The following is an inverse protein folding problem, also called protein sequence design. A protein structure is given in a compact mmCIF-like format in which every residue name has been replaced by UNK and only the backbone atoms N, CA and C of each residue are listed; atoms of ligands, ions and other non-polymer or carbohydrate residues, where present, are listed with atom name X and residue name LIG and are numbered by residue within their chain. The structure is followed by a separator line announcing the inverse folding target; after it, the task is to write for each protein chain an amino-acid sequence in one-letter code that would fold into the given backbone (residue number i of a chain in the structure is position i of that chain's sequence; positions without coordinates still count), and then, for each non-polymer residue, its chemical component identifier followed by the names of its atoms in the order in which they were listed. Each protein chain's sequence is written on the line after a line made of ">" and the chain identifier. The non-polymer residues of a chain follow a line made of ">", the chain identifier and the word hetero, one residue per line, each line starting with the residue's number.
data_IF_015304578347
#
_entry.id   IF_015304578347
#
_cell.length_a   1.000
_cell.length_b   1.000
_cell.length_c   1.000
_cell.angle_alpha   90.00
_cell.angle_beta   90.00
_cell.angle_gamma   90.00
#
_symmetry.space_group_name_H-M   'P 1'
#
loop_
_entity.id
_entity.type
_entity.pdbx_description
1 polymer ?
#
# COMPACT_ATOMS: atom_id res chain seq x y z
N UNK A 1 -34.12 67.42 -4.17
CA UNK A 1 -32.95 66.97 -4.95
C UNK A 1 -32.29 65.36 -4.36
N UNK A 2 -31.97 64.19 -5.13
CA UNK A 2 -32.20 62.80 -4.95
C UNK A 2 -30.82 62.82 -3.82
N UNK A 3 -30.98 61.44 -2.88
CA UNK A 3 -30.33 60.79 -1.73
C UNK A 3 -29.03 60.57 -2.38
N UNK A 4 -27.66 60.25 -1.37
CA UNK A 4 -27.22 59.21 -1.35
C UNK A 4 -27.01 58.70 -0.23
N UNK A 5 -27.61 57.92 0.71
CA UNK A 5 -27.19 56.94 1.66
C UNK A 5 -25.99 55.78 1.45
N UNK A 6 -24.99 55.38 1.85
CA UNK A 6 -24.21 54.61 1.40
C UNK A 6 -24.26 53.65 2.51
N UNK A 7 -25.12 52.37 1.98
CA UNK A 7 -25.00 51.52 2.63
C UNK A 7 -23.78 50.23 2.68
N UNK A 8 -22.91 50.33 3.46
CA UNK A 8 -22.22 49.55 3.52
C UNK A 8 -22.47 48.36 3.93
N UNK A 9 -21.90 47.66 2.56
CA UNK A 9 -22.36 46.17 2.41
C UNK A 9 -21.71 44.80 3.02
N UNK A 10 -21.99 44.61 4.12
CA UNK A 10 -20.88 43.48 4.63
C UNK A 10 -20.88 42.43 4.04
N UNK A 11 -19.66 42.13 3.09
CA UNK A 11 -19.65 40.68 2.56
C UNK A 11 -18.86 39.82 3.25
N UNK A 12 -20.57 38.93 3.79
CA UNK A 12 -20.65 37.74 3.78
C UNK A 12 -19.48 36.96 3.10
N UNK A 13 -18.57 36.56 3.22
CA UNK A 13 -17.18 35.32 2.90
C UNK A 13 -17.84 34.29 3.19
N UNK A 14 -18.76 33.69 2.19
CA UNK A 14 -19.30 31.98 2.63
C UNK A 14 -17.38 31.24 2.00
N UNK A 15 -17.16 31.23 3.48
CA UNK A 15 -15.86 30.41 2.97
C UNK A 15 -16.56 28.82 2.81
N UNK A 16 -17.24 28.09 1.36
CA UNK A 16 -17.49 26.97 1.13
C UNK A 16 -15.86 26.07 1.64
N UNK A 17 -16.51 25.05 2.71
CA UNK A 17 -15.32 24.23 2.93
C UNK A 17 -14.56 23.14 1.92
N UNK A 18 -13.42 23.52 1.89
CA UNK A 18 -12.36 22.83 1.17
C UNK A 18 -13.05 21.14 1.41
N UNK A 19 -13.79 20.61 -0.07
CA UNK A 19 -14.02 19.15 0.12
C UNK A 19 -14.87 18.65 0.95
N UNK A 20 -15.90 19.30 1.26
CA UNK A 20 -17.03 18.87 2.52
C UNK A 20 -17.79 17.96 1.18
N UNK A 21 -17.61 15.95 1.82
CA UNK A 21 -19.22 16.30 1.13
C UNK A 21 -20.33 16.17 2.02
N UNK A 22 -21.81 16.19 1.38
CA UNK A 22 -22.95 16.85 1.95
C UNK A 22 -23.62 15.52 2.80
N UNK A 23 -23.41 15.63 4.44
CA UNK A 23 -24.11 15.23 5.63
C UNK A 23 -25.43 14.80 4.81
N UNK A 24 -26.16 15.29 4.58
CA UNK A 24 -27.68 14.86 4.24
C UNK A 24 -27.79 13.88 3.43
N UNK A 25 -26.51 13.96 2.65
CA UNK A 25 -26.20 12.59 1.26
C UNK A 25 -25.64 11.31 2.00
N UNK A 26 -25.24 11.17 3.08
CA UNK A 26 -24.24 10.26 4.03
C UNK A 26 -24.86 8.72 3.54
N UNK A 27 -24.40 8.10 2.95
CA UNK A 27 -24.66 6.49 2.91
C UNK A 27 -23.84 5.64 3.14
N UNK A 28 -22.54 5.87 3.44
CA UNK A 28 -22.13 4.82 4.20
C UNK A 28 -22.08 4.84 5.91
N UNK A 29 -21.91 4.00 6.23
CA UNK A 29 -21.90 4.01 8.04
C UNK A 29 -20.45 4.45 8.27
N UNK A 30 -19.40 4.37 7.76
CA UNK A 30 -18.26 6.01 8.57
C UNK A 30 -18.64 7.30 7.50
N UNK A 31 -19.70 7.37 6.51
CA UNK A 31 -20.26 8.88 6.61
C UNK A 31 -21.34 8.82 7.39
N UNK A 32 -21.87 8.20 8.15
CA UNK A 32 -22.61 8.46 9.24
C UNK A 32 -21.88 9.05 10.45
N UNK A 33 -20.63 8.29 10.82
CA UNK A 33 -19.62 7.93 11.87
C UNK A 33 -19.29 9.80 11.65
N UNK A 34 -18.51 10.41 10.86
CA UNK A 34 -18.21 11.74 10.15
C UNK A 34 -18.85 12.38 10.12
N UNK A 35 -20.47 12.36 9.71
CA UNK A 35 -21.34 13.57 10.16
C UNK A 35 -22.35 14.08 11.45
N UNK A 36 -21.60 12.75 12.57
CA UNK A 36 -22.06 12.66 13.82
C UNK A 36 -21.41 13.17 14.96
N UNK A 37 -19.66 13.12 13.97
CA UNK A 37 -19.26 13.62 15.31
C UNK A 37 -18.32 14.57 14.56
N UNK A 38 -17.73 16.28 15.19
CA UNK A 38 -17.26 16.95 14.96
C UNK A 38 -15.79 17.05 15.37
N UNK A 39 -15.84 16.25 15.91
CA UNK A 39 -14.17 15.51 15.88
C UNK A 39 -13.61 14.82 14.37
N UNK A 40 -13.97 13.93 14.24
CA UNK A 40 -14.02 13.22 12.98
C UNK A 40 -13.96 13.95 12.08
N UNK A 41 -15.16 14.98 11.85
CA UNK A 41 -15.33 15.62 10.09
C UNK A 41 -14.43 17.00 10.53
N UNK A 42 -13.57 17.34 11.41
CA UNK A 42 -12.24 17.84 11.58
C UNK A 42 -11.30 17.51 10.66
N UNK A 43 -11.21 16.04 11.24
CA UNK A 43 -9.95 15.07 11.00
C UNK A 43 -9.99 14.58 9.44
N UNK A 44 -11.34 14.13 8.84
CA UNK A 44 -11.34 14.31 7.58
C UNK A 44 -10.78 15.23 6.80
N UNK A 45 -11.64 16.70 7.18
CA UNK A 45 -11.19 18.13 6.27
C UNK A 45 -9.32 17.82 6.46
N UNK A 46 -9.09 18.23 7.50
CA UNK A 46 -7.10 18.15 7.51
C UNK A 46 -6.76 17.11 6.65
N UNK A 47 -7.07 16.04 6.97
CA UNK A 47 -6.61 15.06 5.91
C UNK A 47 -6.98 15.37 4.37
N UNK A 48 -7.96 15.34 4.11
CA UNK A 48 -8.37 16.19 2.75
C UNK A 48 -7.55 17.15 1.91
N UNK A 49 -7.43 17.94 3.08
CA UNK A 49 -6.30 19.47 2.75
C UNK A 49 -5.04 18.98 2.33
N UNK A 50 -4.46 18.02 3.26
CA UNK A 50 -3.15 17.61 3.44
C UNK A 50 -3.06 16.75 1.76
N UNK A 51 -4.14 15.89 1.96
CA UNK A 51 -3.88 14.90 0.48
C UNK A 51 -3.90 16.33 -0.93
N UNK A 52 -4.65 17.16 -0.90
CA UNK A 52 -5.26 18.13 -2.12
C UNK A 52 -3.67 18.73 -2.52
N UNK A 53 -3.38 19.13 -1.12
CA UNK A 53 -2.08 20.20 -1.31
C UNK A 53 -0.74 19.34 -1.86
N UNK A 54 -0.92 18.03 -1.27
CA UNK A 54 0.44 17.11 -1.50
C UNK A 54 0.05 16.57 -2.83
N UNK A 55 -1.01 16.35 -3.53
CA UNK A 55 -1.27 15.99 -4.72
C UNK A 55 -1.07 17.32 -5.86
N UNK A 56 -1.23 18.37 -5.62
CA UNK A 56 -0.68 19.77 -6.50
C UNK A 56 1.04 19.95 -6.76
N UNK A 57 1.42 19.31 -5.58
CA UNK A 57 3.24 19.38 -5.80
C UNK A 57 3.48 18.37 -6.64
N UNK A 58 2.76 17.70 -6.87
CA UNK A 58 3.77 16.04 -7.98
C UNK A 58 3.19 16.72 -9.14
N UNK A 59 4.78 17.22 -10.00
CA UNK A 59 4.74 16.77 -11.51
C UNK A 59 5.00 15.64 -11.89
N UNK A 60 5.41 14.74 -11.43
CA UNK A 60 5.71 13.22 -11.96
C UNK A 60 4.51 12.76 -11.99
N UNK A 61 3.95 11.83 -13.06
CA UNK A 61 3.14 11.18 -13.24
C UNK A 61 2.82 9.72 -12.88
N UNK A 62 3.82 8.81 -12.50
CA UNK A 62 4.31 7.82 -11.62
C UNK A 62 3.78 8.30 -10.42
N UNK A 63 4.67 8.83 -9.86
CA UNK A 63 4.30 9.41 -8.33
C UNK A 63 2.77 10.02 -7.81
N UNK A 64 2.24 10.42 -9.07
CA UNK A 64 1.06 11.12 -8.66
C UNK A 64 0.25 10.26 -8.75
N UNK A 65 -0.23 9.06 -9.77
CA UNK A 65 -0.60 7.70 -10.30
C UNK A 65 -0.87 7.31 -8.42
N UNK A 66 0.77 6.68 -8.10
CA UNK A 66 1.11 5.95 -6.57
C UNK A 66 0.09 6.70 -5.29
N UNK A 67 0.04 8.09 -5.87
CA UNK A 67 -0.31 8.94 -4.58
C UNK A 67 -1.95 8.83 -4.65
N UNK A 68 -2.52 8.82 -5.68
CA UNK A 68 -3.86 8.64 -5.76
C UNK A 68 -4.14 7.20 -5.52
N UNK A 69 -3.38 6.58 -5.61
CA UNK A 69 -3.70 5.11 -5.40
C UNK A 69 -3.59 4.54 -4.22
N UNK A 70 -3.20 4.97 -3.68
CA UNK A 70 -2.07 5.20 -2.05
C UNK A 70 -3.78 5.72 -1.74
N UNK A 71 -4.05 6.75 -1.22
CA UNK A 71 -5.21 7.17 -1.02
C UNK A 71 -6.21 6.82 -0.99
N UNK A 72 -6.91 5.88 -2.00
CA UNK A 72 -8.12 4.88 -2.42
C UNK A 72 -8.19 3.87 -1.48
N UNK A 73 -6.71 2.89 -1.67
CA UNK A 73 -6.57 2.16 -0.60
C UNK A 73 -6.75 2.37 0.56
N UNK A 74 -6.44 3.56 1.18
CA UNK A 74 -6.58 3.67 2.57
C UNK A 74 -8.19 4.00 2.77
N UNK A 75 -8.75 4.94 1.68
CA UNK A 75 -10.03 5.21 2.10
C UNK A 75 -11.09 3.67 2.25
N UNK A 76 -10.61 2.63 1.60
CA UNK A 76 -10.98 1.41 1.05
C UNK A 76 -10.53 0.52 2.40
N UNK A 77 -9.96 0.49 2.58
CA UNK A 77 -9.46 -0.03 3.70
C UNK A 77 -10.16 0.29 5.37
N UNK A 78 -10.10 1.66 5.34
CA UNK A 78 -10.70 2.55 6.45
C UNK A 78 -12.37 2.02 6.64
N UNK A 79 -12.76 2.39 4.89
CA UNK A 79 -14.30 1.45 5.47
C UNK A 79 -15.10 0.31 5.58
N UNK A 80 -13.88 -0.48 4.95
CA UNK A 80 -14.14 -2.15 5.30
C UNK A 80 -13.60 -2.62 6.25
N UNK A 81 -12.35 -2.22 6.70
CA UNK A 81 -11.67 -2.87 7.82
C UNK A 81 -11.37 -2.49 9.22
N UNK A 82 -12.05 -1.55 9.69
CA UNK A 82 -12.25 -0.85 10.96
C UNK A 82 -13.89 -1.04 11.36
N UNK A 83 -13.60 -2.14 12.77
CA UNK A 83 -15.02 -2.45 13.36
C UNK A 83 -15.87 -1.43 14.17
N UNK A 84 -16.72 -1.76 14.36
CA UNK A 84 -17.51 -0.59 15.65
C UNK A 84 -17.02 -1.09 16.63
N UNK A 85 -16.21 -0.87 17.64
CA UNK A 85 -16.03 -1.20 18.75
C UNK A 85 -16.92 -2.06 19.52
N UNK A 86 -18.16 -1.51 19.74
CA UNK A 86 -19.44 -2.06 20.28
C UNK A 86 -19.96 -3.48 19.57
N UNK A 87 -19.65 -3.77 18.41
CA UNK A 87 -19.63 -5.08 17.68
C UNK A 87 -18.92 -6.01 18.36
N UNK A 88 -17.33 -5.55 18.68
CA UNK A 88 -16.44 -7.06 19.49
C UNK A 88 -16.87 -7.37 19.91
N UNK A 89 -17.18 -9.02 19.93
CA UNK A 89 -17.36 -9.91 21.72
C UNK A 89 -16.16 -9.83 21.67
N UNK A 90 -16.10 -9.90 23.02
CA UNK A 90 -15.05 -10.18 24.11
C UNK A 90 -13.78 -9.12 23.53
N UNK A 91 -14.12 -7.66 24.24
CA UNK A 91 -13.37 -6.65 24.41
C UNK A 91 -12.16 -7.00 25.39
N UNK A 92 -12.67 -7.58 26.15
CA UNK A 92 -11.29 -8.54 26.54
C UNK A 92 -10.28 -7.57 27.17
N UNK A 93 -10.81 -6.36 28.21
CA UNK A 93 -9.81 -5.98 28.85
C UNK A 93 -10.88 -6.27 30.18
N UNK A 94 -9.85 -6.87 31.12
CA UNK A 94 -10.23 -6.97 32.63
C UNK A 94 -10.24 -5.71 33.49
N UNK A 95 -10.41 -4.66 32.53
CA UNK A 95 -10.38 -3.05 32.55
C UNK A 95 -11.56 -2.27 32.80
N UNK A 96 -12.23 -1.88 33.59
CA UNK A 96 -13.29 -0.69 33.60
C UNK A 96 -13.53 -0.05 32.70
N UNK A 97 -12.63 -0.11 31.81
CA UNK A 97 -12.74 1.47 30.78
C UNK A 97 -13.43 1.25 29.94
N UNK A 98 -14.29 2.22 29.45
CA UNK A 98 -15.38 1.85 28.53
C UNK A 98 -14.69 2.14 26.97
N UNK A 99 -14.89 1.35 25.90
CA UNK A 99 -14.57 1.16 24.58
C UNK A 99 -14.31 2.92 24.11
N UNK A 100 -13.77 3.09 23.08
CA UNK A 100 -13.94 3.93 22.37
C UNK A 100 -14.80 3.75 21.46
N UNK A 101 -15.36 5.12 21.15
CA UNK A 101 -16.50 5.19 20.42
C UNK A 101 -15.86 5.11 18.71
N UNK A 102 -16.69 4.17 17.37
CA UNK A 102 -16.10 4.26 16.64
C UNK A 102 -15.98 5.80 16.02
N UNK A 103 -16.28 6.62 16.34
CA UNK A 103 -15.87 8.07 15.86
C UNK A 103 -14.45 8.78 16.09
N UNK A 104 -14.21 7.95 17.46
CA UNK A 104 -12.61 8.04 18.28
C UNK A 104 -11.11 7.38 17.49
N UNK A 105 -11.85 6.07 17.09
CA UNK A 105 -11.31 5.51 16.59
C UNK A 105 -10.58 5.89 14.82
N UNK A 106 -12.03 5.91 14.41
CA UNK A 106 -11.94 7.00 12.82
C UNK A 106 -11.35 7.58 13.30
N UNK A 107 -11.51 9.14 14.21
CA UNK A 107 -10.61 9.88 14.13
C UNK A 107 -8.87 10.06 14.18
N UNK A 108 -8.72 8.53 14.97
CA UNK A 108 -6.85 8.42 15.33
C UNK A 108 -6.21 8.19 13.78
N UNK A 109 -7.09 7.19 13.22
CA UNK A 109 -6.44 6.64 12.12
C UNK A 109 -6.57 7.74 11.07
N UNK A 110 -7.39 8.52 11.12
CA UNK A 110 -7.43 9.56 9.95
C UNK A 110 -6.10 10.96 10.41
N UNK A 111 -6.23 10.95 11.30
CA UNK A 111 -5.04 11.62 12.06
C UNK A 111 -3.76 11.34 11.51
N UNK A 112 -3.40 10.24 11.58
CA UNK A 112 -2.22 9.30 11.38
C UNK A 112 -1.67 9.63 9.82
N UNK A 113 -3.41 9.55 9.26
CA UNK A 113 -3.21 9.63 7.75
C UNK A 113 -2.79 11.00 7.36
N UNK A 114 -3.41 11.66 8.09
CA UNK A 114 -2.43 13.17 7.45
C UNK A 114 -1.35 13.98 8.32
N UNK A 115 -1.16 13.04 9.36
CA UNK A 115 0.79 12.80 9.30
C UNK A 115 1.51 12.38 8.60
N UNK A 116 1.29 11.31 7.85
CA UNK A 116 1.93 10.38 6.90
C UNK A 116 1.79 11.37 5.71
N UNK A 117 0.65 12.18 5.51
CA UNK A 117 0.37 13.15 3.90
C UNK A 117 1.55 14.37 3.87
N UNK A 118 1.56 14.61 5.49
CA UNK A 118 2.23 15.98 5.60
C UNK A 118 3.94 15.23 5.69
N UNK A 119 4.40 14.26 6.20
CA UNK A 119 5.73 13.92 6.74
C UNK A 119 6.89 14.59 5.77
N UNK A 120 7.83 14.93 5.91
CA UNK A 120 8.80 15.16 4.98
C UNK A 120 10.18 14.47 5.39
N UNK A 121 10.70 13.78 4.21
CA UNK A 121 12.30 13.66 4.50
C UNK A 121 13.12 13.91 3.46
N UNK A 122 14.61 14.75 3.93
CA UNK A 122 15.42 15.53 2.99
C UNK A 122 14.80 16.54 2.35
N UNK A 123 13.98 17.62 3.25
CA UNK A 123 13.15 18.91 2.74
C UNK A 123 12.41 18.19 1.94
N UNK A 124 11.83 17.40 1.38
CA UNK A 124 10.81 16.88 0.42
C UNK A 124 9.50 16.50 1.03
N UNK A 125 8.63 16.03 0.28
CA UNK A 125 7.04 15.23 0.81
C UNK A 125 8.13 13.82 1.36
N UNK A 126 8.11 12.98 2.08
CA UNK A 126 8.50 11.60 2.26
C UNK A 126 7.87 10.99 1.58
N UNK A 127 6.63 10.49 1.15
CA UNK A 127 5.65 9.66 0.07
C UNK A 127 6.83 10.09 -1.41
N UNK A 128 7.33 11.27 -1.76
CA UNK A 128 8.20 11.67 -2.57
C UNK A 128 9.63 11.16 -2.48
N UNK A 129 10.05 11.50 -1.65
CA UNK A 129 11.40 10.46 -1.01
C UNK A 129 11.22 9.21 -0.97
N UNK A 130 10.50 8.64 -0.97
CA UNK A 130 10.05 6.92 -0.93
C UNK A 130 10.28 6.63 -2.27
N UNK A 131 9.25 7.03 -3.45
CA UNK A 131 8.68 6.37 -4.41
C UNK A 131 10.52 7.52 -5.28
N UNK A 132 11.10 8.03 -5.14
CA UNK A 132 12.85 8.52 -5.52
C UNK A 132 13.41 7.55 -5.47
N UNK A 133 13.82 6.80 -3.91
CA UNK A 133 14.34 5.63 -3.84
C UNK A 133 14.02 4.34 -4.34
N UNK A 134 12.55 4.32 -4.37
CA UNK A 134 12.45 2.97 -5.18
C UNK A 134 12.54 3.39 -6.65
N UNK A 135 12.40 4.10 -7.33
CA UNK A 135 12.66 4.35 -8.74
C UNK A 135 14.60 4.32 -9.12
N UNK A 136 15.35 4.67 -7.57
CA UNK A 136 16.32 4.97 -7.74
C UNK A 136 17.29 2.98 -8.00
N UNK A 137 16.61 2.52 -6.98
CA UNK A 137 16.16 0.96 -6.89
C UNK A 137 16.49 0.35 -7.67
N UNK A 138 15.43 0.39 -8.58
CA UNK A 138 15.09 -0.16 -9.30
C UNK A 138 15.64 0.01 -10.73
N UNK A 139 15.88 0.75 -10.80
CA UNK A 139 17.21 1.36 -12.28
C UNK A 139 16.15 1.08 -13.59
N UNK A 140 17.13 0.02 -14.37
CA UNK A 140 16.82 -0.31 -15.49
C UNK A 140 15.39 -1.85 -15.14
N UNK A 141 15.73 -2.14 -14.53
CA UNK A 141 14.36 -3.17 -14.22
C UNK A 141 13.00 -2.74 -13.36
N UNK A 142 13.24 -1.73 -13.38
CA UNK A 142 11.50 -0.78 -13.55
C UNK A 142 10.77 -0.54 -14.48
N UNK A 143 11.55 -0.74 -15.54
CA UNK A 143 11.13 0.40 -17.02
C UNK A 143 10.04 -0.87 -17.40
N UNK A 144 10.21 -1.84 -17.71
CA UNK A 144 9.40 -3.44 -17.95
C UNK A 144 8.21 -3.61 -18.00
N UNK A 145 7.42 -3.56 -18.93
CA UNK A 145 5.64 -3.68 -18.59
C UNK A 145 5.15 -5.02 -17.52
N UNK A 146 6.08 -5.68 -17.02
CA UNK A 146 5.89 -6.56 -15.75
C UNK A 146 6.52 -6.18 -14.33
N UNK A 147 6.94 -4.81 -14.72
CA UNK A 147 7.93 -4.34 -13.51
C UNK A 147 7.13 -3.20 -12.65
N UNK A 148 7.24 -3.26 -11.47
CA UNK A 148 6.27 -2.31 -10.78
C UNK A 148 5.75 -3.34 -9.81
N UNK A 149 4.37 -2.37 -8.65
CA UNK A 149 4.11 -2.80 -7.94
C UNK A 149 2.60 -3.45 -7.76
N UNK A 150 2.03 -4.09 -6.88
CA UNK A 150 0.96 -3.99 -6.81
C UNK A 150 1.05 -4.72 -5.01
N UNK A 151 -0.46 -3.79 -4.39
CA UNK A 151 -0.29 -3.79 -3.02
C UNK A 151 -1.60 -3.88 -2.51
N UNK A 152 -2.07 -4.64 -1.81
CA UNK A 152 -3.35 -4.26 -0.93
C UNK A 152 -3.05 -3.97 0.71
N UNK A 153 -4.12 -3.06 0.93
CA UNK A 153 -3.55 -2.76 2.34
C UNK A 153 -4.99 -2.54 3.25
N UNK A 154 -4.18 -2.98 4.76
CA UNK A 154 -5.58 -3.23 5.31
C UNK A 154 -5.79 -2.56 7.16
N UNK A 155 -6.36 -2.31 7.91
CA UNK A 155 -6.12 -1.84 8.98
C UNK A 155 -6.02 -3.21 10.14
N UNK A 156 -4.81 -3.75 10.65
CA UNK A 156 -4.61 -4.48 11.35
C UNK A 156 -4.96 -4.37 13.02
N UNK A 157 -5.92 -4.25 13.57
CA UNK A 157 -5.90 -4.20 15.02
C UNK A 157 -4.72 -4.52 15.76
N UNK A 158 -4.51 -3.97 17.28
CA UNK A 158 -3.22 -4.69 17.61
C UNK A 158 -3.93 -6.15 18.61
N UNK A 159 -2.74 -7.03 19.21
CA UNK A 159 -3.67 -8.09 19.67
C UNK A 159 -3.84 -7.74 21.02
N UNK A 160 -3.32 -6.68 21.68
CA UNK A 160 -3.62 -6.56 23.05
C UNK A 160 -4.15 -5.50 23.63
N UNK A 161 -4.62 -4.28 22.26
CA UNK A 161 -5.16 -3.45 22.28
C UNK A 161 -6.39 -3.20 20.51
N UNK A 162 -7.42 -4.32 20.99
CA UNK A 162 -8.33 -4.72 19.65
C UNK A 162 -8.71 -3.38 18.96
N UNK A 163 -8.61 -2.18 19.50
CA UNK A 163 -9.27 -0.82 19.14
C UNK A 163 -8.11 0.18 18.96
N UNK A 164 -7.01 -0.57 18.60
CA UNK A 164 -5.96 0.26 18.12
C UNK A 164 -5.10 -0.83 16.82
N UNK A 165 -5.69 0.49 15.90
CA UNK A 165 -5.13 -0.05 14.74
C UNK A 165 -3.58 0.18 13.55
N UNK A 166 -3.15 -0.62 13.07
CA UNK A 166 -1.80 -0.07 12.09
C UNK A 166 -2.08 -0.37 10.65
N UNK A 167 -2.16 0.38 9.73
CA UNK A 167 -2.17 0.74 8.54
C UNK A 167 -1.11 -0.31 7.59
N UNK A 168 -0.88 -1.19 7.30
CA UNK A 168 0.08 -2.00 6.30
C UNK A 168 -0.91 -2.32 5.27
N UNK A 169 0.38 -2.39 4.19
CA UNK A 169 0.15 -2.84 2.62
C UNK A 169 1.03 -3.93 2.32
N UNK A 170 0.81 -5.17 1.90
CA UNK A 170 1.02 -6.27 1.36
C UNK A 170 0.73 -6.31 0.29
N UNK A 171 1.56 -7.06 -0.75
CA UNK A 171 1.53 -7.08 -2.01
C UNK A 171 2.57 -7.99 -2.41
N UNK A 172 2.66 -7.01 -3.98
CA UNK A 172 4.28 -7.87 -5.03
C UNK A 172 4.51 -6.72 -5.68
N UNK A 173 6.05 -7.54 -5.67
CA UNK A 173 6.73 -6.33 -6.30
C UNK A 173 7.64 -7.36 -7.58
N UNK A 174 7.55 -6.45 -8.52
CA UNK A 174 7.94 -7.28 -9.67
C UNK A 174 9.14 -6.54 -10.18
N UNK A 175 10.39 -7.11 -10.57
CA UNK A 175 11.12 -6.85 -11.88
C UNK A 175 11.36 -7.32 -13.04
N UNK A 176 11.91 -6.56 -14.09
CA UNK A 176 11.77 -7.21 -15.36
C UNK A 176 13.29 -6.78 -15.98
N UNK A 177 13.85 -7.73 -17.19
CA UNK A 177 14.73 -7.55 -17.81
C UNK A 177 14.79 -8.13 -18.86
N UNK A 178 14.35 -7.73 -20.17
CA UNK A 178 14.24 -8.33 -21.34
C UNK A 178 13.07 -9.26 -20.93
N UNK A 179 13.06 -10.52 -21.41
CA UNK A 179 11.87 -11.68 -21.25
C UNK A 179 11.56 -12.17 -19.70
N UNK A 180 12.70 -11.82 -18.91
CA UNK A 180 12.76 -12.38 -17.58
C UNK A 180 12.19 -11.30 -16.48
N UNK A 181 11.27 -12.11 -15.68
CA UNK A 181 10.41 -11.29 -14.70
C UNK A 181 10.87 -12.08 -13.19
N UNK A 182 11.30 -11.19 -12.43
CA UNK A 182 11.32 -12.24 -11.37
C UNK A 182 10.57 -10.95 -10.06
N UNK A 183 9.66 -11.66 -9.02
CA UNK A 183 8.81 -11.26 -8.01
C UNK A 183 8.90 -11.50 -7.15
N UNK A 184 8.84 -10.65 -6.41
CA UNK A 184 8.47 -11.31 -4.53
C UNK A 184 6.87 -10.70 -4.27
N UNK A 185 6.10 -11.97 -3.79
CA UNK A 185 5.18 -11.18 -3.04
C UNK A 185 5.11 -11.57 -1.23
N UNK A 186 4.33 -10.63 -0.75
CA UNK A 186 4.22 -10.90 0.80
C UNK A 186 2.95 -11.25 1.16
N UNK A 187 1.96 -12.14 1.51
CA UNK A 187 1.44 -12.52 1.96
C UNK A 187 0.87 -12.28 3.58
N UNK A 188 -0.28 -11.41 4.20
CA UNK A 188 -0.12 -11.51 5.22
C UNK A 188 -1.85 -12.17 5.63
N UNK A 189 -1.64 -13.26 6.78
CA UNK A 189 -2.55 -14.11 7.47
C UNK A 189 -2.49 -14.49 8.71
N UNK A 190 -3.59 -14.37 9.57
CA UNK A 190 -3.45 -14.77 10.83
C UNK A 190 -2.30 -13.58 11.64
N UNK A 191 -1.96 -12.96 11.22
CA UNK A 191 -1.15 -12.38 12.29
C UNK A 191 0.39 -13.20 11.97
N UNK A 192 0.80 -13.47 10.60
CA UNK A 192 2.05 -13.91 9.86
C UNK A 192 1.65 -13.12 8.60
N UNK A 193 3.03 -13.07 7.89
CA UNK A 193 3.66 -12.97 6.78
C UNK A 193 4.35 -13.86 6.02
N UNK A 194 4.18 -14.45 4.82
CA UNK A 194 4.47 -15.49 4.12
C UNK A 194 4.90 -14.54 2.84
N UNK A 195 6.35 -15.32 2.56
CA UNK A 195 6.70 -14.61 1.18
C UNK A 195 7.10 -15.72 0.20
N UNK A 196 5.66 -15.47 -1.23
CA UNK A 196 6.51 -15.97 -2.45
C UNK A 196 7.44 -15.55 -3.00
N UNK A 197 8.64 -16.15 -3.85
CA UNK A 197 8.96 -15.67 -4.89
C UNK A 197 8.94 -16.70 -6.09
N UNK A 198 9.08 -15.83 -7.43
CA UNK A 198 8.82 -16.82 -8.73
C UNK A 198 9.79 -16.00 -9.48
N UNK A 199 9.82 -16.41 -10.16
CA UNK A 199 11.10 -16.72 -11.47
C UNK A 199 9.78 -16.68 -12.92
N UNK A 200 9.90 -15.96 -13.91
CA UNK A 200 8.98 -15.78 -14.84
C UNK A 200 9.85 -16.06 -16.46
N UNK A 201 9.65 -16.48 -17.12
CA UNK A 201 9.65 -15.69 -18.46
C UNK A 201 8.41 -15.28 -19.50
N UNK A 202 8.44 -14.04 -20.39
CA UNK A 202 7.01 -13.54 -20.79
C UNK A 202 7.71 -14.18 -22.01
N UNK A 203 6.14 -15.16 -22.86
CA UNK A 203 6.30 -15.97 -24.00
C UNK A 203 5.06 -15.50 -24.77
N UNK A 204 5.63 -15.39 -25.72
CA UNK A 204 4.13 -14.60 -26.40
C UNK A 204 3.19 -13.41 -25.84
N UNK A 205 3.92 -12.49 -24.86
CA UNK A 205 3.54 -11.48 -24.80
C UNK A 205 3.03 -12.20 -23.07
N UNK A 206 2.70 -13.21 -22.66
CA UNK A 206 2.29 -13.35 -21.58
C UNK A 206 3.07 -14.09 -20.19
N UNK A 207 3.71 -13.81 -19.18
CA UNK A 207 4.31 -14.22 -17.88
C UNK A 207 3.59 -16.05 -17.58
N UNK A 208 5.19 -16.85 -17.67
CA UNK A 208 5.08 -18.11 -18.02
C UNK A 208 5.92 -18.40 -16.40
N UNK A 209 5.31 -18.85 -15.74
CA UNK A 209 6.18 -19.33 -14.19
C UNK A 209 7.27 -20.07 -14.48
N UNK A 210 8.32 -20.38 -14.11
CA UNK A 210 9.71 -21.08 -14.17
C UNK A 210 10.08 -22.24 -13.11
N UNK A 211 10.30 -21.14 -11.94
CA UNK A 211 10.30 -21.59 -10.59
C UNK A 211 9.67 -20.61 -9.72
N UNK A 212 9.27 -21.30 -8.68
CA UNK A 212 8.42 -20.53 -7.46
C UNK A 212 9.06 -21.41 -6.22
N UNK A 213 9.16 -20.41 -4.97
CA UNK A 213 9.43 -21.27 -3.44
C UNK A 213 8.28 -20.44 -2.65
N UNK A 214 8.08 -20.09 -1.92
CA UNK A 214 7.45 -19.72 -0.61
C UNK A 214 6.63 -20.79 0.43
N UNK A 215 5.36 -20.67 1.24
CA UNK A 215 4.95 -21.36 2.08
C UNK A 215 3.70 -22.16 1.12
N UNK A 216 3.45 -23.16 2.04
CA UNK A 216 2.86 -24.64 1.73
C UNK A 216 3.07 -25.95 1.65
N UNK A 217 2.20 -26.87 1.17
CA UNK A 217 2.34 -27.94 1.81
C UNK A 217 3.20 -28.76 0.72
N UNK A 218 2.98 -28.10 -0.24
CA UNK A 218 3.98 -28.78 -1.63
C UNK A 218 4.58 -27.54 -2.43
N UNK A 219 5.25 -26.96 -1.45
CA UNK A 219 5.26 -25.63 -1.96
C UNK A 219 7.45 -25.61 -1.36
N UNK A 220 8.49 -25.35 -1.95
CA UNK A 220 9.35 -25.58 -1.29
C UNK A 220 9.57 -23.92 -0.21
N UNK A 221 10.23 -24.30 0.73
CA UNK A 221 10.38 -23.28 1.37
C UNK A 221 11.36 -21.95 0.63
N UNK A 222 11.71 -20.71 0.46
CA UNK A 222 12.47 -20.05 0.00
C UNK A 222 13.93 -20.25 0.59
N UNK A 223 14.99 -20.06 -0.50
CA UNK A 223 16.35 -20.59 0.49
C UNK A 223 16.50 -18.87 1.13
N UNK A 224 17.50 -19.07 2.61
CA UNK A 224 17.88 -18.33 3.15
C UNK A 224 19.16 -17.24 2.06
N UNK A 225 19.76 -17.90 1.43
CA UNK A 225 20.68 -17.68 -0.01
C UNK A 225 19.98 -16.88 -0.87
N UNK A 226 20.25 -16.60 -1.46
CA UNK A 226 20.13 -16.64 -3.39
C UNK A 226 19.75 -18.54 -4.42
N UNK A 227 20.56 -19.30 -3.62
CA UNK A 227 19.98 -20.35 -3.88
C UNK A 227 20.53 -21.38 -3.03
N UNK A 228 19.75 -22.51 -2.50
CA UNK A 228 20.62 -23.90 -1.80
C UNK A 228 21.48 -24.31 -2.46
N UNK A 229 22.74 -24.30 -2.50
CA UNK A 229 23.56 -25.38 -3.30
C UNK A 229 23.72 -26.49 -3.17
N UNK A 230 23.30 -27.17 -2.13
CA UNK A 230 22.89 -28.91 -1.93
C UNK A 230 21.92 -29.04 -2.61
N UNK A 231 20.83 -28.18 -3.40
CA UNK A 231 20.18 -29.24 -4.39
C UNK A 231 20.08 -28.65 -5.70
N UNK A 232 19.84 -29.52 -6.33
CA UNK A 232 20.17 -29.56 -7.37
C UNK A 232 19.32 -28.51 -8.71
N UNK A 233 18.12 -28.11 -7.79
CA UNK A 233 17.53 -27.15 -8.61
C UNK A 233 17.79 -25.65 -7.93
N UNK A 234 18.44 -25.45 -6.74
CA UNK A 234 18.75 -24.21 -6.12
C UNK A 234 17.53 -24.43 -5.11
N UNK A 235 17.20 -25.11 -4.70
CA UNK A 235 15.76 -25.23 -3.20
C UNK A 235 14.87 -24.32 -4.09
N UNK A 236 14.42 -24.06 -5.17
CA UNK A 236 13.44 -24.03 -5.59
C UNK A 236 12.47 -25.10 -6.47
N UNK A 237 11.21 -24.56 -6.42
CA UNK A 237 10.17 -25.60 -7.38
C UNK A 237 9.94 -25.35 -8.25
N UNK A 238 10.96 -26.25 -9.51
CA UNK A 238 10.91 -25.91 -11.18
C UNK A 238 9.29 -26.50 -11.79
N UNK A 239 8.21 -26.87 -10.97
CA UNK A 239 7.39 -27.31 -12.00
C UNK A 239 5.95 -26.12 -11.37
N UNK A 240 6.59 -25.18 -11.64
CA UNK A 240 5.00 -23.65 -11.18
C UNK A 240 4.70 -23.76 -12.56
N UNK A 241 3.10 -23.96 -12.21
CA UNK A 241 1.71 -23.99 -13.01
C UNK A 241 1.40 -22.43 -13.56
N UNK A 242 0.98 -22.51 -14.37
CA UNK A 242 0.82 -21.28 -15.07
C UNK A 242 -0.27 -20.18 -14.36
N UNK A 243 -0.95 -20.43 -13.12
CA UNK A 243 -1.66 -19.57 -12.44
C UNK A 243 -0.47 -19.21 -11.46
N UNK A 244 0.39 -19.80 -10.89
CA UNK A 244 1.89 -19.83 -10.57
C UNK A 244 2.64 -17.92 -10.80
N UNK A 245 2.33 -17.46 -12.52
CA UNK A 245 2.90 -16.70 -13.26
C UNK A 245 2.23 -15.21 -12.74
N UNK A 246 3.24 -14.09 -11.99
CA UNK A 246 2.93 -12.94 -12.07
C UNK A 246 2.14 -12.24 -13.08
N UNK A 247 1.43 -11.64 -12.10
CA UNK A 247 0.24 -10.73 -12.67
C UNK A 247 0.96 -9.35 -13.35
N UNK A 248 0.38 -8.54 -14.21
CA UNK A 248 1.09 -7.18 -14.19
C UNK A 248 0.98 -6.22 -13.23
N UNK A 249 1.63 -5.62 -12.78
CA UNK A 249 1.87 -4.45 -11.93
C UNK A 249 0.67 -3.89 -11.92
N UNK A 250 -0.01 -3.20 -11.05
CA UNK A 250 -0.81 -1.77 -10.77
C UNK A 250 0.14 -0.23 -10.94
N UNK A 251 1.23 -0.55 -10.16
CA UNK A 251 1.58 0.54 -10.15
C UNK A 251 3.58 0.74 -10.68
N UNK A 252 4.11 1.47 -10.96
CA UNK A 252 5.66 1.92 -11.26
C UNK A 252 5.98 2.13 -10.12
N UNK A 253 5.21 2.96 -9.10
CA UNK A 253 6.14 2.91 -7.91
C UNK A 253 4.96 2.81 -6.65
N UNK A 254 5.17 2.38 -5.37
CA UNK A 254 4.43 2.05 -4.60
C UNK A 254 5.20 2.69 -3.31
N UNK A 255 5.32 3.63 -2.70
CA UNK A 255 5.98 3.87 -1.61
C UNK A 255 5.54 3.69 0.03
N UNK A 256 4.15 2.75 0.03
CA UNK A 256 3.75 1.96 1.39
C UNK A 256 3.99 0.48 0.84
N UNK A 257 4.29 -0.14 0.01
CA UNK A 257 4.43 -1.44 -0.02
C UNK A 257 5.51 -1.95 0.50
N UNK A 258 5.39 -2.78 1.92
CA UNK A 258 6.21 -3.76 2.22
C UNK A 258 7.05 -4.06 2.01
N UNK A 259 7.45 -4.78 0.40
CA UNK A 259 8.39 -5.25 -0.35
C UNK A 259 9.77 -4.10 -0.51
N UNK A 260 10.56 -4.98 0.12
CA UNK A 260 11.59 -3.93 -0.34
C UNK A 260 12.55 -3.81 -1.69
N UNK A 261 12.66 -2.64 -2.13
CA UNK A 261 13.40 -2.61 -2.89
C UNK A 261 14.92 -2.68 -2.87
N UNK A 262 15.15 -2.02 -2.06
CA UNK A 262 16.53 -1.61 -1.77
C UNK A 262 17.96 -2.92 -2.03
N UNK A 263 17.51 -4.58 -2.03
CA UNK A 263 18.64 -5.28 -1.63
C UNK A 263 18.09 -6.16 -1.59
N UNK A 264 17.88 -7.21 -2.61
CA UNK A 264 17.21 -8.41 -3.06
C UNK A 264 17.95 -9.39 -3.89
N UNK A 265 19.23 -9.93 -3.74
CA UNK A 265 20.59 -9.94 -4.02
C UNK A 265 19.79 -11.36 -5.44
N UNK A 266 19.17 -12.70 -4.79
CA UNK A 266 18.27 -13.40 -5.95
C UNK A 266 17.69 -12.74 -7.00
N UNK A 267 17.15 -11.70 -6.58
CA UNK A 267 16.55 -10.85 -7.88
C UNK A 267 17.41 -10.12 -9.05
N UNK A 268 18.57 -10.37 -8.38
CA UNK A 268 19.82 -9.52 -9.16
C UNK A 268 20.19 -10.96 -9.76
N UNK A 269 20.59 -11.84 -9.32
CA UNK A 269 21.24 -13.31 -10.05
C UNK A 269 20.18 -13.65 -11.03
N UNK A 270 18.72 -13.70 -10.31
CA UNK A 270 17.04 -14.14 -11.23
C UNK A 270 17.52 -13.36 -12.61
N UNK A 271 17.48 -11.89 -12.88
CA UNK A 271 17.68 -10.90 -14.12
C UNK A 271 18.55 -11.12 -14.87
N UNK A 272 20.18 -11.06 -14.15
CA UNK A 272 21.69 -11.69 -15.03
C UNK A 272 21.36 -12.80 -15.65
N UNK A 273 20.95 -13.70 -14.96
CA UNK A 273 21.13 -15.48 -15.53
C UNK A 273 19.94 -15.96 -15.63
N UNK A 274 19.81 -16.33 -17.20
CA UNK A 274 18.76 -17.16 -17.85
C UNK A 274 18.34 -18.58 -16.90
N UNK A 275 19.91 -18.74 -16.08
CA UNK A 275 19.61 -20.58 -15.74
C UNK A 275 19.52 -20.70 -14.44
N UNK A 276 19.16 -19.41 -13.45
CA UNK A 276 19.14 -19.21 -12.31
C UNK A 276 17.65 -19.92 -12.29
N UNK A 277 17.19 -20.39 -11.12
CA UNK A 277 17.56 -20.79 -10.33
C UNK A 277 18.65 -22.35 -9.86
N UNK A 278 18.04 -22.88 -11.30
CA UNK A 278 19.09 -24.96 -11.22
C UNK A 278 20.28 -24.47 -11.86
N UNK A 279 21.05 -23.20 -12.07
CA UNK A 279 21.78 -23.11 -13.09
C UNK A 279 23.31 -22.56 -12.24
N UNK A 280 23.84 -23.51 -11.80
CA UNK A 280 25.27 -23.95 -11.78
C UNK A 280 25.95 -25.23 -11.18
N UNK A 281 25.23 -26.73 -11.39
CA UNK A 281 25.74 -28.00 -11.39
C UNK A 281 26.69 -28.09 -12.41
N UNK A 282 28.20 -27.21 -11.92
CA UNK A 282 29.00 -27.38 -13.00
C UNK A 282 30.49 -26.53 -12.73
N UNK A 283 30.84 -26.89 -11.38
CA UNK A 283 32.41 -27.49 -11.39
C UNK A 283 32.63 -28.14 -9.87
#
# INVERSE_FOLDING_TARGET
>A
MKSLILATAAVFGLTAPAFAFDCAKASSDVEHQICGSKALRRADEDMSAAYTKLLRTLDDPEIHAALIESQRRWIKARDSGINDPATLEGSGTDDDSTPPSWADVLTRVTRERTSFLKKTAGGKPAFVAGALAQRKALGPSGKGPWAGFSSSCYFIPDRQHPNDYTYNCFGSMSRQNGDRVCSESTDFASYTSQTTRIVADIVDGRAQARAKCGFGNDVKTCPDETVDKAAADGGWDMNAGKDDAPGKPELKLDPEASETVADAGWMDACLADKSFPAGASGH
#
